data_IF_128691830125
#
_entry.id   IF_128691830125
#
_cell.length_a   1.000
_cell.length_b   1.000
_cell.length_c   1.000
_cell.angle_alpha   90.00
_cell.angle_beta   90.00
_cell.angle_gamma   90.00
#
_symmetry.space_group_name_H-M   'P 1'
#
loop_
_entity.id
_entity.type
_entity.pdbx_description
1 polymer ?
#
# COMPACT_ATOMS: atom_id res chain seq x y z
N UNK A 1 -19.02 -8.60 18.78
CA UNK A 1 -19.03 -8.44 17.57
C UNK A 1 -20.15 -8.18 16.49
N UNK A 2 -19.89 -6.91 15.82
CA UNK A 2 -21.42 -6.97 15.17
C UNK A 2 -20.50 -7.03 13.38
N UNK A 3 -20.70 -7.42 12.52
CA UNK A 3 -20.34 -7.71 11.56
C UNK A 3 -21.50 -7.01 10.37
N UNK A 4 -21.36 -6.18 9.80
CA UNK A 4 -22.51 -5.71 8.50
C UNK A 4 -21.51 -5.79 7.36
N UNK A 5 -21.94 -6.35 6.25
CA UNK A 5 -21.15 -6.12 5.20
C UNK A 5 -22.19 -6.08 3.68
N UNK A 6 -21.80 -5.97 2.72
CA UNK A 6 -22.70 -5.89 1.36
C UNK A 6 -23.69 -4.24 1.27
N UNK A 7 -22.61 -3.34 2.09
CA UNK A 7 -22.94 -1.77 2.58
C UNK A 7 -21.52 -1.10 2.25
N UNK A 8 -21.90 0.53 2.08
CA UNK A 8 -20.74 0.95 2.41
C UNK A 8 -21.00 2.36 3.34
N UNK A 9 -20.02 2.93 3.91
CA UNK A 9 -20.49 4.50 4.83
C UNK A 9 -20.71 5.10 3.62
N UNK A 10 -21.65 5.74 4.28
CA UNK A 10 -22.54 6.90 3.50
C UNK A 10 -21.90 8.36 4.17
N UNK A 11 -21.62 8.61 5.43
CA UNK A 11 -21.81 9.47 6.22
C UNK A 11 -21.07 9.13 7.67
N UNK A 12 -20.27 10.21 8.40
CA UNK A 12 -19.60 9.98 9.58
C UNK A 12 -19.71 11.26 10.21
N UNK A 13 -20.50 11.12 11.57
CA UNK A 13 -20.87 12.69 12.17
C UNK A 13 -20.26 12.12 13.58
N UNK A 14 -20.76 13.46 14.57
CA UNK A 14 -20.48 13.03 16.22
C UNK A 14 -20.77 12.14 17.10
N UNK A 15 -21.98 11.28 16.74
CA UNK A 15 -22.95 10.16 16.70
C UNK A 15 -22.02 9.11 16.11
N UNK A 16 -22.10 8.57 15.17
CA UNK A 16 -21.56 7.27 14.98
C UNK A 16 -21.27 7.18 12.95
N UNK A 17 -21.88 6.48 12.51
CA UNK A 17 -21.63 6.39 11.58
C UNK A 17 -22.87 6.11 10.27
N UNK A 18 -23.40 6.29 9.22
CA UNK A 18 -24.84 6.38 8.47
C UNK A 18 -24.13 5.25 7.62
N UNK A 19 -24.88 4.37 7.56
CA UNK A 19 -24.49 3.40 6.41
C UNK A 19 -25.46 3.70 4.72
N UNK A 20 -25.19 3.32 3.70
CA UNK A 20 -25.20 3.42 2.49
C UNK A 20 -27.33 3.15 2.32
N UNK A 21 -27.18 2.06 3.28
CA UNK A 21 -28.55 1.01 3.16
C UNK A 21 -29.61 2.08 4.74
N UNK A 22 -28.89 3.31 4.78
CA UNK A 22 -29.87 4.04 5.69
C UNK A 22 -29.96 3.65 7.09
N UNK A 23 -29.22 3.15 7.79
CA UNK A 23 -28.87 2.11 9.01
C UNK A 23 -27.83 3.05 9.16
N UNK A 24 -28.41 3.38 10.90
CA UNK A 24 -27.16 3.81 11.66
C UNK A 24 -25.87 3.48 12.49
N UNK A 25 -24.80 3.50 13.00
CA UNK A 25 -24.03 2.51 14.14
C UNK A 25 -23.53 3.57 14.69
N UNK A 26 -23.98 3.87 15.93
CA UNK A 26 -24.01 4.41 16.91
C UNK A 26 -21.97 3.73 17.60
N UNK A 27 -21.17 5.32 17.83
CA UNK A 27 -20.07 4.99 18.29
C UNK A 27 -19.09 6.13 18.63
N UNK A 28 -18.34 6.53 19.91
CA UNK A 28 -17.64 7.32 19.77
C UNK A 28 -16.62 7.40 19.24
N UNK A 29 -15.84 6.57 18.86
CA UNK A 29 -14.43 6.27 17.83
C UNK A 29 -14.95 5.47 16.51
N UNK A 30 -14.50 6.41 15.64
CA UNK A 30 -14.41 5.66 14.06
C UNK A 30 -13.07 5.58 13.75
N UNK A 31 -12.78 4.24 13.43
CA UNK A 31 -11.65 3.65 12.80
C UNK A 31 -11.36 3.65 11.00
N UNK A 32 -11.13 3.99 10.39
CA UNK A 32 -11.14 4.03 8.94
C UNK A 32 -9.56 2.90 8.37
N UNK A 33 -10.54 2.28 8.16
CA UNK A 33 -8.97 0.94 6.93
C UNK A 33 -9.87 0.06 6.17
N UNK A 34 -10.21 1.81 5.10
CA UNK A 34 -10.14 1.24 4.07
C UNK A 34 -9.04 0.89 2.73
N UNK A 35 -7.92 0.43 3.35
CA UNK A 35 -6.84 0.53 2.11
C UNK A 35 -5.75 1.60 2.02
N UNK A 36 -4.68 0.96 1.73
CA UNK A 36 -3.76 2.17 1.43
C UNK A 36 -3.44 2.27 -0.16
N UNK A 37 -2.80 3.35 -0.61
CA UNK A 37 -2.18 3.50 -2.12
C UNK A 37 -1.03 3.88 -1.80
N UNK A 38 -0.02 3.42 -2.53
CA UNK A 38 1.55 3.66 -3.01
C UNK A 38 1.33 5.11 -3.07
N UNK A 39 2.71 6.03 -2.34
CA UNK A 39 3.19 7.54 -2.55
C UNK A 39 4.27 7.11 -4.01
N UNK A 40 3.95 7.68 -4.72
CA UNK A 40 5.16 7.44 -6.12
C UNK A 40 5.33 8.75 -6.31
N UNK A 41 4.58 10.02 -5.51
CA UNK A 41 5.15 11.56 -5.94
C UNK A 41 6.38 11.38 -6.49
N UNK A 42 7.19 11.50 -5.76
CA UNK A 42 9.03 11.72 -5.69
C UNK A 42 9.83 10.55 -6.38
N UNK A 43 9.25 9.15 -6.72
CA UNK A 43 9.72 8.09 -7.61
C UNK A 43 9.44 8.74 -9.43
N UNK A 44 8.05 9.36 -9.33
CA UNK A 44 7.52 9.98 -10.36
C UNK A 44 7.89 11.09 -11.03
N UNK A 45 8.52 12.18 -9.68
CA UNK A 45 9.29 13.81 -10.50
C UNK A 45 10.64 12.95 -10.36
N UNK A 46 11.17 12.35 -9.93
CA UNK A 46 13.02 11.81 -10.33
C UNK A 46 12.65 11.04 -11.75
N UNK A 47 11.55 10.56 -12.25
CA UNK A 47 11.60 9.87 -13.45
C UNK A 47 12.04 8.29 -13.40
N UNK A 48 11.31 7.65 -12.18
CA UNK A 48 11.92 6.52 -12.18
C UNK A 48 10.86 5.73 -12.81
N UNK A 49 10.81 4.43 -13.27
CA UNK A 49 9.96 3.59 -13.73
C UNK A 49 9.02 2.92 -12.66
N UNK A 50 7.75 3.49 -13.00
CA UNK A 50 6.65 3.08 -12.38
C UNK A 50 5.84 2.38 -13.30
N UNK A 51 5.02 1.19 -12.89
CA UNK A 51 3.93 0.26 -13.18
C UNK A 51 2.94 -0.54 -12.20
N UNK A 52 1.54 -0.10 -12.42
CA UNK A 52 0.07 -0.17 -11.73
C UNK A 52 0.19 0.84 -10.51
N UNK A 53 1.16 2.16 -10.27
CA UNK A 53 1.13 2.83 -9.67
C UNK A 53 2.15 2.62 -8.23
N UNK A 54 2.98 1.96 -8.86
CA UNK A 54 4.85 1.28 -7.72
C UNK A 54 5.30 1.32 -8.13
N UNK A 55 6.62 1.51 -7.62
CA UNK A 55 8.35 1.53 -8.24
C UNK A 55 8.69 0.04 -8.74
N UNK A 56 9.26 -0.03 -10.16
CA UNK A 56 9.47 -1.26 -10.28
C UNK A 56 11.30 -1.44 -9.88
N UNK A 57 11.67 -2.48 -9.47
CA UNK A 57 12.85 -2.68 -8.89
C UNK A 57 13.16 -4.39 -9.16
N UNK A 58 14.63 -4.28 -9.74
CA UNK A 58 15.46 -5.21 -9.68
C UNK A 58 15.63 -6.27 -8.43
N UNK A 59 16.16 -7.40 -8.46
CA UNK A 59 16.38 -8.31 -7.49
C UNK A 59 17.28 -7.89 -6.03
N UNK A 60 17.74 -6.90 -6.86
CA UNK A 60 18.48 -5.65 -5.49
C UNK A 60 18.26 -4.70 -5.60
N UNK A 61 16.91 -4.23 -5.36
CA UNK A 61 16.46 -3.42 -4.66
C UNK A 61 16.68 -2.00 -5.67
N UNK A 62 17.50 -1.90 -6.95
CA UNK A 62 17.62 -0.92 -7.71
C UNK A 62 16.57 -0.47 -8.56
N UNK A 63 16.35 0.80 -8.59
CA UNK A 63 15.18 1.24 -9.63
C UNK A 63 15.94 1.29 -11.02
N UNK A 64 15.15 2.13 -11.68
CA UNK A 64 15.51 2.49 -13.63
C UNK A 64 16.24 3.71 -13.38
N UNK A 65 16.98 4.48 -12.47
CA UNK A 65 17.60 5.41 -12.11
C UNK A 65 18.99 5.09 -11.02
N UNK A 66 20.26 5.02 -11.78
CA UNK A 66 21.50 4.80 -11.08
C UNK A 66 21.36 5.32 -9.69
N UNK A 67 22.01 4.73 -8.36
CA UNK A 67 22.10 5.07 -7.37
C UNK A 67 21.13 5.40 -6.28
N UNK A 68 19.80 5.47 -7.09
CA UNK A 68 18.14 5.03 -6.25
C UNK A 68 17.56 3.73 -6.36
N UNK A 69 17.33 3.41 -4.99
CA UNK A 69 17.08 2.47 -4.62
C UNK A 69 15.43 2.41 -3.98
N UNK A 70 14.31 1.52 -3.84
CA UNK A 70 13.34 1.48 -3.39
C UNK A 70 12.48 0.43 -2.62
N UNK A 71 12.21 0.25 -1.15
CA UNK A 71 11.81 -0.81 -0.79
C UNK A 71 10.49 -0.64 -0.26
N UNK A 72 9.84 -1.78 0.38
CA UNK A 72 8.52 -1.76 1.11
C UNK A 72 7.74 -1.60 0.15
N UNK A 73 6.32 -1.43 0.56
CA UNK A 73 5.16 -1.56 -0.18
C UNK A 73 5.17 -0.62 -1.23
N UNK A 74 6.00 0.08 -1.86
CA UNK A 74 5.52 1.26 -2.86
C UNK A 74 5.91 0.35 -3.54
N UNK A 75 6.56 -0.75 -3.90
CA UNK A 75 7.40 -1.68 -5.15
C UNK A 75 6.74 -2.49 -5.32
N UNK A 76 7.35 -2.40 -6.51
CA UNK A 76 6.87 -4.20 -7.66
C UNK A 76 8.61 -4.79 -7.40
N UNK A 77 8.61 -5.51 -6.80
CA UNK A 77 10.14 -6.47 -6.59
C UNK A 77 9.99 -7.75 -7.32
N UNK A 78 11.33 -8.02 -7.50
CA UNK A 78 11.51 -9.26 -8.51
C UNK A 78 11.60 -10.40 -7.16
N UNK A 79 10.57 -11.32 -7.27
CA UNK A 79 10.83 -12.31 -6.48
C UNK A 79 11.72 -13.33 -6.63
N UNK A 80 12.51 -13.44 -6.35
CA UNK A 80 13.88 -14.68 -6.90
C UNK A 80 13.20 -16.04 -6.80
N UNK A 81 12.73 -16.61 -6.23
CA UNK A 81 12.29 -17.85 -6.06
C UNK A 81 10.71 -17.92 -6.86
N UNK A 82 10.06 -16.85 -7.00
CA UNK A 82 8.93 -17.12 -7.77
C UNK A 82 9.25 -17.11 -8.99
N UNK A 83 10.80 -16.42 -9.51
CA UNK A 83 11.18 -16.18 -11.03
C UNK A 83 10.28 -14.90 -11.48
N UNK A 84 9.19 -14.03 -11.02
CA UNK A 84 8.58 -12.96 -11.39
C UNK A 84 8.65 -12.04 -10.20
N UNK A 85 8.37 -10.67 -10.56
CA UNK A 85 7.64 -9.33 -9.78
C UNK A 85 6.41 -9.78 -9.32
N UNK A 86 6.56 -9.49 -7.53
CA UNK A 86 5.71 -9.27 -6.76
C UNK A 86 5.21 -8.11 -6.00
N UNK A 87 3.83 -7.98 -5.98
CA UNK A 87 3.75 -6.50 -4.71
C UNK A 87 3.85 -7.31 -3.36
N UNK A 88 4.35 -6.87 -1.95
CA UNK A 88 4.26 -7.67 -1.08
C UNK A 88 4.12 -6.42 -0.37
N UNK A 89 2.85 -6.37 0.68
CA UNK A 89 2.31 -5.23 1.54
C UNK A 89 2.65 -5.57 3.05
N UNK A 90 3.71 -6.26 3.39
CA UNK A 90 3.70 -6.95 4.82
C UNK A 90 5.12 -6.58 5.04
N UNK A 91 4.87 -6.39 6.42
CA UNK A 91 6.34 -5.50 7.27
C UNK A 91 7.62 -6.00 7.25
N UNK A 92 7.43 -7.64 7.25
CA UNK A 92 9.06 -8.62 6.71
C UNK A 92 9.79 -8.44 5.20
N UNK A 93 8.93 -8.28 4.40
CA UNK A 93 8.95 -8.00 3.22
C UNK A 93 9.63 -6.73 3.00
N UNK A 94 9.39 -5.61 3.37
CA UNK A 94 9.43 -4.32 3.41
C UNK A 94 10.75 -4.32 4.46
N UNK A 95 11.29 -5.00 5.35
CA UNK A 95 12.67 -4.83 6.20
C UNK A 95 13.61 -6.15 5.53
N UNK A 96 13.10 -6.65 4.87
CA UNK A 96 14.38 -7.85 3.68
C UNK A 96 14.59 -6.81 2.93
N UNK A 97 13.78 -6.48 2.15
CA UNK A 97 14.20 -5.35 0.84
C UNK A 97 15.28 -4.48 1.25
N UNK A 98 14.55 -3.60 2.64
CA UNK A 98 15.97 -2.53 3.14
C UNK A 98 17.13 -2.97 3.34
N UNK A 99 17.35 -4.18 3.93
CA UNK A 99 18.41 -4.90 3.76
C UNK A 99 18.89 -4.87 2.93
N UNK A 100 18.61 -5.47 1.84
CA UNK A 100 18.93 -5.96 0.05
C UNK A 100 19.54 -4.44 -0.26
N UNK A 101 18.72 -3.66 0.09
CA UNK A 101 19.01 -2.29 -0.97
C UNK A 101 19.71 -1.59 -0.44
N UNK A 102 20.41 -2.13 1.39
CA UNK A 102 21.62 -1.54 1.91
C UNK A 102 23.22 -1.98 1.78
N UNK A 103 23.07 -3.18 0.66
CA UNK A 103 24.23 -3.98 0.56
C UNK A 103 24.85 -3.04 -0.73
#
# INVERSE_FOLDING_TARGET
VRVISSTTVDAVDASGVTLATGESVEGDVVVAATGVRPDIRLATDAGLAIRHGRVVVDEHMRTSVHNIYAAGDVTIAHNVAAGRPIVAEHWRDAAQQGLVAGL
#
